data_IF_784787498640
#
_entry.id   IF_784787498640
#
_cell.length_a   1.000
_cell.length_b   1.000
_cell.length_c   1.000
_cell.angle_alpha   90.00
_cell.angle_beta   90.00
_cell.angle_gamma   90.00
#
_symmetry.space_group_name_H-M   'P 1'
#
loop_
_entity.id
_entity.type
_entity.pdbx_description
1 polymer ?
#
# COMPACT_ATOMS: atom_id res chain seq x y z
N UNK A 1 46.64 0.72 29.40
CA UNK A 1 47.57 -0.78 29.55
C UNK A 1 47.35 -1.55 28.09
N UNK A 2 48.34 -1.03 27.03
CA UNK A 2 49.49 -1.45 26.23
C UNK A 2 49.74 -2.92 26.38
N UNK A 3 50.78 -2.91 25.21
CA UNK A 3 51.59 -3.98 24.92
C UNK A 3 51.21 -5.41 24.38
N UNK A 4 50.92 -5.84 23.20
CA UNK A 4 52.57 -6.44 22.75
C UNK A 4 52.20 -6.10 20.80
N UNK A 5 53.02 -5.22 20.93
CA UNK A 5 53.27 -5.73 18.89
C UNK A 5 54.86 -6.00 18.94
N UNK A 6 55.15 -7.08 18.97
CA UNK A 6 56.42 -7.63 18.44
C UNK A 6 56.23 -9.06 17.99
N UNK A 7 56.82 -9.18 16.23
CA UNK A 7 56.39 -10.59 15.87
C UNK A 7 56.16 -10.51 14.53
N UNK A 8 56.63 -9.51 13.48
CA UNK A 8 56.70 -9.70 11.61
C UNK A 8 57.40 -8.98 11.24
N UNK A 9 59.04 -9.29 11.71
CA UNK A 9 59.77 -8.52 10.76
C UNK A 9 61.31 -9.61 11.03
N UNK A 10 60.94 -10.50 10.98
CA UNK A 10 62.02 -12.11 10.90
C UNK A 10 62.42 -13.44 9.79
N UNK A 11 60.66 -13.25 9.03
CA UNK A 11 61.31 -14.00 8.63
C UNK A 11 60.67 -13.51 6.30
N UNK A 12 61.40 -12.29 6.19
CA UNK A 12 60.98 -11.86 5.28
C UNK A 12 62.59 -11.48 4.45
N UNK A 13 63.28 -11.70 5.45
CA UNK A 13 64.62 -11.82 4.65
C UNK A 13 65.59 -12.90 4.08
N UNK A 14 64.81 -14.08 3.96
CA UNK A 14 65.26 -15.39 3.43
C UNK A 14 64.70 -16.13 2.39
N UNK A 15 64.11 -15.29 1.82
CA UNK A 15 63.66 -15.87 0.53
C UNK A 15 63.67 -14.87 -0.99
N UNK A 16 64.10 -13.90 -0.60
CA UNK A 16 64.02 -13.14 -2.30
C UNK A 16 66.28 -13.30 -2.46
N UNK A 17 66.97 -14.03 -1.69
CA UNK A 17 67.79 -14.60 -2.46
C UNK A 17 67.49 -15.97 -3.13
N UNK A 18 66.97 -16.44 -2.47
CA UNK A 18 66.89 -17.73 -3.79
C UNK A 18 66.32 -17.87 -5.48
N UNK A 19 65.52 -16.66 -5.49
CA UNK A 19 65.08 -15.86 -6.93
C UNK A 19 65.53 -15.28 -7.69
N UNK A 20 67.10 -14.92 -7.54
CA UNK A 20 67.86 -14.10 -8.11
C UNK A 20 68.66 -14.99 -9.08
N UNK A 21 68.75 -16.01 -8.58
CA UNK A 21 69.96 -17.47 -9.13
C UNK A 21 69.31 -18.39 -9.98
N UNK A 22 68.05 -18.65 -10.30
CA UNK A 22 67.33 -19.37 -11.50
C UNK A 22 67.24 -18.25 -12.57
N UNK A 23 66.72 -16.90 -12.38
CA UNK A 23 66.82 -15.79 -13.67
C UNK A 23 67.89 -16.13 -14.46
N UNK A 24 69.22 -15.95 -14.10
CA UNK A 24 70.32 -15.58 -14.96
C UNK A 24 70.44 -17.25 -15.82
N UNK A 25 70.67 -18.39 -15.47
CA UNK A 25 70.17 -19.52 -15.97
C UNK A 25 69.55 -19.74 -17.53
N UNK A 26 68.09 -19.58 -17.23
CA UNK A 26 67.19 -19.46 -18.36
C UNK A 26 67.52 -18.17 -19.54
N UNK A 27 68.13 -16.76 -18.87
CA UNK A 27 68.21 -16.13 -20.25
C UNK A 27 69.59 -16.40 -21.28
N UNK A 28 70.50 -17.09 -20.83
CA UNK A 28 71.96 -17.31 -21.56
C UNK A 28 71.31 -18.35 -22.52
N UNK A 29 70.31 -19.39 -22.34
CA UNK A 29 69.85 -20.39 -23.01
C UNK A 29 68.92 -20.04 -24.20
N UNK A 30 67.80 -18.85 -23.91
CA UNK A 30 66.93 -18.27 -24.99
C UNK A 30 67.40 -17.43 -26.25
N UNK A 31 68.86 -16.95 -25.62
CA UNK A 31 69.59 -15.58 -26.53
C UNK A 31 70.46 -16.29 -27.98
N UNK A 32 71.01 -17.54 -27.67
CA UNK A 32 71.74 -18.33 -28.90
C UNK A 32 70.44 -19.53 -29.94
N UNK A 33 69.42 -19.35 -29.52
CA UNK A 33 68.16 -20.07 -30.48
C UNK A 33 67.49 -19.40 -31.33
N UNK A 34 67.29 -17.68 -30.85
CA UNK A 34 66.58 -16.98 -31.55
C UNK A 34 67.04 -16.36 -33.31
N UNK A 35 68.33 -16.85 -33.36
CA UNK A 35 68.61 -16.25 -34.89
C UNK A 35 68.26 -17.28 -36.56
N UNK A 36 67.49 -18.37 -36.10
CA UNK A 36 67.22 -18.86 -37.18
C UNK A 36 65.51 -19.51 -37.21
N UNK A 37 65.28 -19.25 -35.76
CA UNK A 37 63.38 -19.72 -35.64
C UNK A 37 62.35 -18.29 -36.27
N UNK A 38 63.14 -16.87 -35.55
CA UNK A 38 61.91 -16.60 -36.08
C UNK A 38 61.96 -15.96 -37.54
N UNK A 39 62.97 -16.08 -38.45
CA UNK A 39 62.19 -15.82 -40.07
C UNK A 39 61.59 -17.47 -40.57
N UNK A 40 61.88 -18.63 -39.96
CA UNK A 40 61.37 -19.54 -40.27
C UNK A 40 59.58 -19.44 -39.53
N UNK A 41 59.45 -19.25 -38.66
CA UNK A 41 58.02 -18.89 -37.83
C UNK A 41 57.07 -17.99 -38.87
N UNK A 42 58.03 -16.93 -39.06
CA UNK A 42 57.17 -15.91 -39.74
C UNK A 42 57.11 -16.25 -41.26
N UNK A 43 58.31 -17.28 -41.62
CA UNK A 43 57.68 -17.43 -43.39
C UNK A 43 56.51 -18.57 -43.61
N UNK A 44 56.55 -19.34 -42.16
CA UNK A 44 55.11 -20.53 -41.91
C UNK A 44 54.00 -19.49 -41.91
N UNK A 45 54.02 -18.36 -41.22
CA UNK A 45 52.83 -17.60 -41.02
C UNK A 45 52.58 -16.63 -41.99
N UNK A 46 52.97 -16.24 -42.73
CA UNK A 46 52.99 -15.37 -43.54
C UNK A 46 52.81 -16.51 -45.33
N UNK A 47 53.33 -17.67 -45.16
CA UNK A 47 52.84 -18.81 -46.19
C UNK A 47 51.21 -19.16 -45.49
N UNK A 48 50.81 -19.35 -44.36
CA UNK A 48 49.59 -19.45 -43.83
C UNK A 48 48.15 -19.03 -44.61
N UNK A 49 48.95 -17.24 -44.17
CA UNK A 49 48.21 -16.55 -44.08
C UNK A 49 47.76 -16.45 -46.10
N UNK A 50 48.80 -16.50 -46.54
CA UNK A 50 49.03 -16.85 -48.39
C UNK A 50 47.88 -18.02 -48.70
N UNK A 51 47.83 -18.46 -48.05
CA UNK A 51 46.82 -20.17 -48.00
C UNK A 51 45.50 -20.22 -47.89
N UNK A 52 45.32 -19.01 -46.75
CA UNK A 52 43.53 -19.10 -46.03
C UNK A 52 43.43 -17.60 -47.15
N UNK A 53 44.23 -16.67 -47.77
CA UNK A 53 43.53 -15.60 -48.63
C UNK A 53 43.09 -15.86 -49.63
N UNK A 54 42.72 -17.03 -50.84
CA UNK A 54 41.80 -17.22 -51.99
C UNK A 54 40.51 -18.03 -50.95
N UNK A 55 40.84 -18.07 -49.84
CA UNK A 55 39.56 -19.23 -48.85
C UNK A 55 38.79 -17.92 -48.27
N UNK A 56 39.00 -16.61 -47.76
CA UNK A 56 38.84 -15.32 -47.08
C UNK A 56 38.33 -14.86 -48.23
N UNK A 57 38.51 -14.31 -49.98
CA UNK A 57 38.12 -14.19 -51.06
C UNK A 57 37.02 -14.70 -51.53
N UNK A 58 36.83 -16.01 -51.12
CA UNK A 58 35.39 -17.18 -51.80
C UNK A 58 34.52 -16.89 -50.29
N UNK A 59 35.06 -16.33 -48.91
CA UNK A 59 33.72 -15.96 -47.69
C UNK A 59 33.07 -14.81 -47.79
N UNK A 60 33.86 -13.27 -48.94
CA UNK A 60 32.84 -12.21 -48.89
C UNK A 60 31.93 -12.29 -50.13
N UNK A 61 32.07 -12.93 -51.32
CA UNK A 61 31.12 -13.57 -52.34
C UNK A 61 29.98 -13.92 -51.76
N UNK A 62 30.31 -14.93 -50.49
CA UNK A 62 28.93 -15.40 -49.95
C UNK A 62 28.51 -14.85 -49.09
N UNK A 63 29.19 -13.55 -48.55
CA UNK A 63 28.11 -12.73 -47.30
C UNK A 63 27.05 -12.00 -47.97
N UNK A 64 27.64 -11.54 -49.53
CA UNK A 64 27.21 -10.61 -50.34
C UNK A 64 25.71 -10.97 -50.31
N UNK A 65 25.74 -12.60 -50.48
CA UNK A 65 24.31 -13.09 -50.99
C UNK A 65 23.54 -13.24 -50.08
N UNK A 66 23.68 -13.11 -48.64
CA UNK A 66 22.65 -13.33 -47.74
C UNK A 66 21.65 -11.41 -47.89
N UNK A 67 20.74 -11.58 -48.10
CA UNK A 67 19.76 -10.67 -48.22
C UNK A 67 19.60 -9.36 -47.33
N UNK A 68 19.85 -10.13 -46.03
CA UNK A 68 20.32 -8.99 -44.68
C UNK A 68 21.07 -7.87 -44.60
N UNK A 69 22.14 -8.59 -45.12
CA UNK A 69 23.25 -7.98 -45.25
C UNK A 69 23.66 -7.05 -46.31
N UNK A 70 23.10 -7.06 -47.47
CA UNK A 70 22.52 -6.23 -48.62
C UNK A 70 22.13 -4.75 -48.24
N UNK A 71 21.47 -5.06 -47.06
CA UNK A 71 20.99 -3.69 -46.78
C UNK A 71 21.95 -2.66 -46.16
N UNK A 72 22.56 -3.50 -45.15
CA UNK A 72 23.79 -2.86 -44.68
C UNK A 72 24.72 -2.30 -45.24
N UNK A 73 24.66 -2.76 -46.64
CA UNK A 73 25.80 -1.90 -47.46
C UNK A 73 25.69 -0.17 -47.50
N UNK A 74 24.31 0.19 -47.06
CA UNK A 74 23.80 1.58 -47.52
C UNK A 74 23.19 1.55 -46.11
N UNK A 75 22.36 1.01 -45.10
CA UNK A 75 21.90 1.48 -43.90
C UNK A 75 22.58 1.44 -42.77
N UNK A 76 23.15 2.15 -42.11
CA UNK A 76 24.30 2.04 -41.17
C UNK A 76 22.99 1.63 -39.73
N UNK A 77 23.45 0.27 -39.33
CA UNK A 77 23.08 -0.04 -37.90
C UNK A 77 23.25 0.47 -36.87
N UNK A 78 22.03 0.95 -35.86
CA UNK A 78 22.30 1.66 -34.43
C UNK A 78 22.49 0.67 -33.60
N UNK A 79 23.17 1.24 -32.56
CA UNK A 79 23.45 0.72 -31.56
C UNK A 79 22.63 1.36 -30.10
N UNK A 80 21.84 0.45 -28.89
CA UNK A 80 21.43 1.56 -27.68
C UNK A 80 20.99 0.04 -26.57
N UNK A 81 20.57 0.73 -25.77
CA UNK A 81 20.28 -0.01 -24.46
C UNK A 81 19.78 -1.41 -24.80
N UNK A 82 18.43 -1.11 -25.27
CA UNK A 82 17.37 -1.95 -26.33
C UNK A 82 17.29 -1.84 -27.48
N UNK A 83 17.99 -3.78 -28.05
CA UNK A 83 17.45 -3.97 -29.15
C UNK A 83 16.54 -4.55 -29.68
N UNK A 84 15.79 -4.56 -30.77
CA UNK A 84 14.66 -5.35 -30.88
C UNK A 84 15.45 -6.37 -31.74
N UNK A 85 15.19 -8.09 -30.95
CA UNK A 85 15.95 -8.98 -31.28
C UNK A 85 15.92 -9.55 -33.29
N UNK A 86 14.91 -8.97 -33.84
CA UNK A 86 14.91 -9.22 -35.22
C UNK A 86 15.92 -7.93 -36.10
N UNK A 87 16.23 -6.77 -35.20
CA UNK A 87 16.43 -6.27 -35.82
C UNK A 87 18.31 -6.23 -35.66
N UNK A 88 18.19 -6.93 -34.32
CA UNK A 88 20.00 -7.21 -33.90
C UNK A 88 20.46 -8.42 -35.05
N UNK A 89 19.30 -9.12 -35.38
CA UNK A 89 19.78 -10.11 -36.33
C UNK A 89 20.19 -9.63 -37.83
N UNK A 90 19.80 -8.62 -38.08
CA UNK A 90 19.56 -8.12 -39.33
C UNK A 90 18.69 -8.48 -40.19
N UNK A 91 17.39 -9.06 -39.85
CA UNK A 91 16.62 -9.85 -40.83
C UNK A 91 15.39 -8.54 -41.18
N UNK A 92 15.84 -7.76 -41.68
CA UNK A 92 15.49 -6.16 -42.18
C UNK A 92 14.05 -6.87 -42.96
N UNK A 93 13.70 -7.71 -43.47
CA UNK A 93 13.29 -8.02 -44.58
C UNK A 93 11.80 -9.09 -44.35
N UNK A 94 11.97 -9.30 -42.54
CA UNK A 94 11.24 -9.38 -41.81
C UNK A 94 9.90 -8.39 -41.49
N UNK A 95 9.84 -7.61 -41.52
CA UNK A 95 9.51 -5.85 -41.54
C UNK A 95 9.07 -5.15 -42.80
N UNK A 96 10.30 -5.03 -43.82
CA UNK A 96 10.20 -3.68 -44.84
C UNK A 96 10.57 -4.06 -45.72
N UNK A 97 9.73 -4.27 -46.83
CA UNK A 97 10.30 -4.92 -48.15
C UNK A 97 11.41 -4.46 -49.15
N UNK A 98 11.99 -5.04 -49.63
CA UNK A 98 13.33 -4.53 -50.45
C UNK A 98 13.04 -3.51 -51.11
N UNK A 99 13.92 -2.59 -50.96
CA UNK A 99 13.61 -1.24 -52.03
C UNK A 99 15.31 -0.70 -52.39
N UNK A 100 14.47 0.00 -53.93
CA UNK A 100 16.30 0.75 -54.12
C UNK A 100 16.59 1.88 -53.79
N UNK A 101 17.99 2.91 -53.83
CA UNK A 101 18.69 3.76 -53.51
C UNK A 101 17.24 5.11 -53.77
N UNK A 102 16.63 5.67 -52.87
CA UNK A 102 15.90 6.85 -52.97
C UNK A 102 15.00 6.66 -53.08
N UNK A 103 14.24 5.15 -52.97
CA UNK A 103 12.87 4.81 -52.67
C UNK A 103 12.54 4.80 -51.41
N UNK A 104 11.08 5.21 -50.92
CA UNK A 104 10.67 5.01 -49.10
C UNK A 104 10.38 3.35 -49.08
N UNK A 105 10.76 3.53 -47.55
CA UNK A 105 10.63 2.21 -47.04
C UNK A 105 9.47 1.53 -46.65
N UNK A 106 8.76 0.77 -46.99
CA UNK A 106 7.90 -0.29 -46.69
C UNK A 106 7.79 -0.76 -45.79
N UNK A 107 6.66 -1.43 -45.05
CA UNK A 107 6.32 -2.55 -44.57
C UNK A 107 6.06 -4.21 -45.54
N UNK A 108 5.85 -4.82 -44.89
CA UNK A 108 5.79 -6.48 -45.75
C UNK A 108 3.95 -6.13 -45.63
N UNK A 109 3.77 -5.59 -44.58
CA UNK A 109 2.21 -5.63 -43.63
C UNK A 109 1.58 -4.46 -43.07
N UNK A 110 0.63 -4.41 -43.17
CA UNK A 110 -0.02 -3.26 -42.30
C UNK A 110 0.92 -3.60 -40.88
N UNK A 111 0.86 -2.22 -40.25
CA UNK A 111 2.06 -2.21 -38.78
C UNK A 111 1.21 -2.99 -37.58
N UNK A 112 0.49 -2.96 -36.99
CA UNK A 112 -0.71 -3.85 -36.70
C UNK A 112 -0.39 -5.23 -36.39
N UNK A 113 -0.89 -5.86 -38.07
CA UNK A 113 -0.95 -6.80 -38.70
C UNK A 113 0.44 -7.77 -38.12
N UNK A 114 1.46 -6.92 -38.89
CA UNK A 114 2.77 -6.51 -38.47
C UNK A 114 3.33 -7.65 -37.27
N UNK A 115 2.63 -6.72 -36.45
CA UNK A 115 3.62 -6.47 -35.20
C UNK A 115 2.77 -8.33 -34.92
N UNK A 116 1.70 -8.06 -34.65
CA UNK A 116 1.07 -9.56 -33.95
C UNK A 116 1.44 -10.63 -34.54
N UNK A 117 2.49 -10.90 -36.01
CA UNK A 117 2.57 -12.01 -36.33
C UNK A 117 3.47 -12.78 -35.17
N UNK A 118 4.32 -11.72 -34.62
CA UNK A 118 5.27 -12.25 -33.77
C UNK A 118 4.97 -11.52 -32.47
N UNK A 119 4.16 -11.36 -32.04
CA UNK A 119 3.66 -10.83 -30.50
C UNK A 119 2.25 -11.23 -30.46
N UNK A 120 2.08 -12.45 -30.30
CA UNK A 120 0.47 -12.67 -30.45
C UNK A 120 -0.19 -12.35 -28.95
N UNK A 121 0.71 -12.60 -28.15
CA UNK A 121 0.28 -11.86 -26.78
C UNK A 121 -0.57 -10.84 -26.69
N UNK A 122 -0.04 -9.74 -27.61
CA UNK A 122 -0.64 -8.62 -27.35
C UNK A 122 -1.78 -8.47 -28.32
N UNK A 123 -1.93 -9.22 -29.54
CA UNK A 123 -2.77 -9.57 -29.93
C UNK A 123 -4.20 -10.34 -29.56
N UNK A 124 -3.46 -10.96 -28.23
CA UNK A 124 -4.56 -11.14 -27.10
C UNK A 124 -5.09 -10.64 -26.34
N UNK A 125 -4.03 -9.33 -25.88
CA UNK A 125 -4.42 -8.38 -24.91
C UNK A 125 -5.72 -7.42 -25.59
N UNK A 126 -5.90 -7.26 -26.61
CA UNK A 126 -6.76 -6.00 -27.28
C UNK A 126 -7.77 -6.74 -27.53
N UNK A 127 -8.28 -7.99 -27.23
CA UNK A 127 -9.32 -8.60 -26.98
C UNK A 127 -10.22 -8.99 -25.85
N UNK A 128 -9.39 -8.41 -25.00
CA UNK A 128 -9.69 -8.41 -23.44
C UNK A 128 -11.49 -7.29 -23.38
N UNK A 129 -11.75 -7.28 -21.99
CA UNK A 129 -12.71 -6.63 -21.67
C UNK A 129 -12.22 -4.81 -21.64
N UNK A 130 -11.13 -4.24 -21.40
CA UNK A 130 -10.22 -3.05 -21.48
C UNK A 130 -9.34 -3.07 -22.45
N UNK A 131 -9.53 -2.61 -23.50
CA UNK A 131 -8.35 -1.96 -24.58
C UNK A 131 -7.57 -0.94 -24.60
N UNK A 132 -6.34 -0.56 -24.39
CA UNK A 132 -6.02 0.93 -24.33
C UNK A 132 -6.11 1.66 -26.16
N UNK A 133 -6.78 2.48 -25.87
CA UNK A 133 -7.13 3.12 -27.19
C UNK A 133 -5.83 3.33 -28.43
N UNK A 134 -4.81 3.81 -27.93
CA UNK A 134 -3.69 3.56 -29.12
C UNK A 134 -3.34 2.08 -29.37
N UNK A 135 -3.20 1.66 -28.43
CA UNK A 135 -3.08 -0.05 -28.94
C UNK A 135 -3.90 -0.72 -29.82
N UNK A 136 -5.17 -0.52 -29.12
CA UNK A 136 -6.44 -0.78 -30.80
C UNK A 136 -6.75 -0.04 -31.72
N UNK A 137 -6.26 0.64 -31.56
CA UNK A 137 -5.85 1.56 -33.33
C UNK A 137 -4.71 0.98 -33.99
N UNK A 138 -3.86 0.31 -33.29
CA UNK A 138 -2.27 -0.40 -33.90
C UNK A 138 -1.18 0.74 -34.00
N UNK A 139 -1.81 1.87 -32.66
CA UNK A 139 -0.42 3.08 -32.81
C UNK A 139 0.59 2.56 -32.11
N UNK A 140 1.02 1.36 -32.48
CA UNK A 140 2.82 0.81 -31.84
C UNK A 140 3.77 1.58 -31.85
N UNK A 141 4.14 2.54 -32.81
CA UNK A 141 4.91 3.34 -32.75
C UNK A 141 4.95 4.91 -31.80
N UNK A 142 3.44 4.97 -30.99
CA UNK A 142 3.52 6.12 -30.67
C UNK A 142 4.24 6.13 -28.97
N UNK A 143 4.37 4.43 -28.60
CA UNK A 143 5.11 4.36 -27.51
C UNK A 143 6.60 3.74 -27.68
N UNK A 144 6.78 2.63 -29.31
CA UNK A 144 7.52 2.06 -29.18
C UNK A 144 8.95 2.37 -30.35
N UNK A 145 9.90 2.27 -30.46
CA UNK A 145 11.13 2.26 -31.45
C UNK A 145 11.05 0.76 -32.09
N UNK A 146 11.02 0.14 -33.20
CA UNK A 146 11.04 -1.02 -33.27
C UNK A 146 12.68 -1.37 -33.24
N UNK A 147 13.44 -0.94 -33.73
CA UNK A 147 14.83 -1.30 -33.80
C UNK A 147 15.47 -1.32 -32.90
N UNK A 148 15.33 0.32 -31.88
CA UNK A 148 16.89 0.47 -30.94
C UNK A 148 15.78 1.21 -30.28
N UNK A 149 16.26 1.70 -29.08
CA UNK A 149 15.87 2.38 -27.78
C UNK A 149 17.14 2.64 -26.87
N UNK A 150 17.18 3.57 -26.41
CA UNK A 150 17.43 3.94 -24.68
C UNK A 150 17.16 3.36 -23.84
N UNK A 151 15.79 2.83 -24.29
CA UNK A 151 15.14 2.99 -22.30
C UNK A 151 14.62 1.36 -22.51
N UNK A 152 13.93 0.81 -21.81
CA UNK A 152 13.63 -1.06 -21.97
C UNK A 152 12.25 -0.83 -22.48
N UNK A 153 12.28 -2.48 -23.07
CA UNK A 153 10.91 -2.60 -23.93
C UNK A 153 10.88 -2.04 -25.06
N UNK A 154 12.41 -1.31 -25.90
CA UNK A 154 11.48 -0.75 -26.89
C UNK A 154 11.12 0.83 -26.68
N UNK A 155 10.91 1.29 -25.77
CA UNK A 155 9.95 2.66 -25.40
C UNK A 155 10.62 3.99 -25.86
N UNK A 156 10.20 5.05 -26.73
CA UNK A 156 10.82 6.35 -26.97
C UNK A 156 11.38 6.85 -26.45
N UNK A 157 10.42 6.73 -25.28
CA UNK A 157 11.09 7.77 -24.04
C UNK A 157 10.86 6.90 -22.93
N UNK A 158 11.09 7.53 -21.21
CA UNK A 158 10.82 7.33 -19.84
C UNK A 158 8.89 6.72 -19.80
N UNK A 159 9.06 5.63 -19.27
CA UNK A 159 7.82 5.23 -18.92
C UNK A 159 6.64 6.32 -18.75
N UNK A 160 7.24 6.83 -17.54
CA UNK A 160 6.27 8.06 -17.31
C UNK A 160 5.81 9.08 -17.75
N UNK A 161 6.84 9.36 -18.79
CA UNK A 161 6.99 10.67 -19.87
C UNK A 161 6.01 10.21 -20.63
N UNK A 162 6.03 8.93 -21.28
CA UNK A 162 4.88 8.32 -22.49
C UNK A 162 3.47 9.00 -21.77
N UNK A 163 3.78 8.30 -20.40
CA UNK A 163 1.77 8.29 -20.05
C UNK A 163 1.65 9.67 -20.05
N UNK A 164 2.30 10.35 -19.50
CA UNK A 164 1.72 11.88 -18.77
C UNK A 164 1.48 12.79 -20.53
N UNK A 165 2.28 12.69 -21.30
CA UNK A 165 2.01 12.78 -23.00
C UNK A 165 0.94 12.67 -23.30
N UNK A 166 -0.21 12.08 -22.67
CA UNK A 166 -1.53 12.04 -23.33
C UNK A 166 -2.32 11.80 -21.65
N UNK A 167 -2.33 11.22 -20.89
CA UNK A 167 -2.47 11.19 -19.35
C UNK A 167 -2.40 12.76 -19.13
N UNK A 168 -3.58 13.27 -18.43
CA UNK A 168 -2.94 14.73 -17.67
C UNK A 168 -3.50 14.30 -16.71
N UNK A 169 -2.56 14.46 -15.60
CA UNK A 169 -2.59 14.53 -14.41
C UNK A 169 -2.04 15.62 -13.22
N UNK A 170 -2.75 17.13 -13.99
CA UNK A 170 -2.11 18.07 -13.37
C UNK A 170 -2.81 18.12 -12.07
N UNK A 171 -4.50 17.89 -12.29
CA UNK A 171 -4.90 18.15 -10.91
C UNK A 171 -4.44 16.94 -9.54
N UNK A 172 -3.93 15.71 -9.83
CA UNK A 172 -3.42 15.17 -9.29
C UNK A 172 -2.32 15.11 -8.81
N UNK A 173 -1.51 15.68 -9.49
CA UNK A 173 -0.25 16.32 -8.89
C UNK A 173 -0.36 17.84 -8.00
N UNK A 174 -1.16 18.21 -8.23
CA UNK A 174 -1.52 19.79 -7.38
C UNK A 174 -2.20 19.11 -5.96
N UNK A 175 -2.45 17.68 -5.81
CA UNK A 175 -3.24 17.38 -4.29
C UNK A 175 -2.04 16.97 -3.55
N UNK A 176 -2.62 16.94 -2.25
CA UNK A 176 -1.28 17.42 -1.31
C UNK A 176 -0.99 15.49 -0.55
N UNK A 177 -1.74 15.03 -0.68
CA UNK A 177 -1.66 13.19 -0.60
C UNK A 177 -0.92 12.61 -1.76
N UNK A 178 -0.44 12.40 -2.22
CA UNK A 178 -0.26 11.58 -3.40
C UNK A 178 0.51 10.02 -2.86
N UNK A 179 -0.20 9.26 -3.70
CA UNK A 179 0.28 7.55 -3.71
C UNK A 179 1.63 7.55 -4.53
N UNK A 180 2.30 6.87 -3.18
CA UNK A 180 3.86 6.71 -3.89
C UNK A 180 4.10 6.24 -5.17
N UNK A 181 3.44 5.14 -5.53
CA UNK A 181 4.04 4.64 -6.78
C UNK A 181 3.81 6.10 -8.09
N UNK A 182 2.17 6.29 -7.46
CA UNK A 182 2.24 7.19 -8.44
C UNK A 182 2.92 8.18 -8.57
N UNK A 183 3.35 9.50 -7.61
CA UNK A 183 4.72 10.01 -7.63
C UNK A 183 5.79 9.97 -8.00
N UNK A 184 6.39 8.22 -7.97
CA UNK A 184 7.16 8.09 -8.77
C UNK A 184 6.88 7.58 -10.02
N UNK A 185 5.96 7.45 -10.72
CA UNK A 185 5.71 7.28 -12.25
C UNK A 185 5.51 5.99 -12.55
N UNK A 186 5.30 4.63 -11.55
CA UNK A 186 5.43 3.66 -11.63
C UNK A 186 3.87 3.05 -11.59
N UNK A 187 3.45 3.84 -12.69
CA UNK A 187 1.77 3.09 -13.95
C UNK A 187 1.53 1.74 -14.18
N UNK A 188 2.79 1.36 -14.47
CA UNK A 188 2.55 -0.22 -14.71
C UNK A 188 3.03 -1.28 -13.74
N UNK A 189 2.68 -0.37 -11.66
CA UNK A 189 2.50 -1.62 -11.21
C UNK A 189 1.27 -1.85 -11.14
N UNK A 190 -0.12 -0.85 -11.15
CA UNK A 190 -1.08 -0.98 -10.96
C UNK A 190 -1.91 -1.58 -12.57
N UNK A 191 -0.66 -0.68 -13.37
CA UNK A 191 -2.13 -0.78 -14.86
C UNK A 191 -0.76 -1.60 -15.48
N UNK A 192 -1.79 -2.00 -17.20
CA UNK A 192 -1.31 -2.74 -17.93
C UNK A 192 -1.40 -1.66 -19.19
N UNK A 193 -0.70 -1.44 -20.35
CA UNK A 193 -0.89 -0.12 -20.88
C UNK A 193 -1.38 -0.83 -22.33
N UNK A 194 -1.40 -2.50 -22.45
CA UNK A 194 -2.14 -3.00 -23.80
C UNK A 194 -3.38 -3.15 -24.01
N UNK A 195 -3.69 -4.26 -22.56
CA UNK A 195 -5.18 -4.67 -22.30
C UNK A 195 -5.47 -5.49 -21.06
N UNK A 196 -6.55 -5.48 -20.63
CA UNK A 196 -6.83 -5.99 -19.58
C UNK A 196 -8.01 -6.71 -19.11
N UNK A 197 -8.54 -7.74 -18.26
CA UNK A 197 -9.97 -8.38 -18.12
C UNK A 197 -10.85 -7.49 -16.74
N UNK A 198 -9.76 -6.38 -16.67
CA UNK A 198 -10.05 -5.58 -15.51
C UNK A 198 -10.68 -4.18 -16.34
N UNK A 199 -11.30 -3.14 -15.43
CA UNK A 199 -11.57 -2.12 -15.46
C UNK A 199 -10.68 -1.14 -15.21
N UNK A 200 -10.54 -0.16 -16.35
CA UNK A 200 -9.35 0.90 -16.30
C UNK A 200 -7.70 0.56 -16.32
N UNK A 201 -7.60 -0.65 -17.32
CA UNK A 201 -6.25 -1.49 -17.66
C UNK A 201 -5.40 -1.23 -16.31
N UNK A 202 -6.07 -2.61 -15.35
CA UNK A 202 -5.55 -2.52 -13.93
C UNK A 202 -5.15 -4.06 -14.31
N UNK A 203 -3.68 -4.52 -13.52
CA UNK A 203 -3.50 -5.53 -13.88
C UNK A 203 -4.34 -6.58 -13.18
N UNK A 204 -4.87 -6.40 -12.05
CA UNK A 204 -5.76 -7.45 -11.36
C UNK A 204 -6.93 -6.16 -10.74
N UNK A 205 -7.87 -7.24 -9.81
CA UNK A 205 -8.79 -6.74 -9.33
C UNK A 205 -8.46 -5.83 -8.53
N UNK A 206 -9.30 -4.77 -7.28
CA UNK A 206 -8.80 -3.62 -6.64
C UNK A 206 -7.83 -4.36 -5.37
N UNK A 207 -8.87 -5.56 -4.52
CA UNK A 207 -8.74 -6.36 -3.42
C UNK A 207 -7.07 -7.15 -3.31
N UNK A 208 -7.17 -7.78 -4.96
CA UNK A 208 -5.70 -8.58 -4.84
C UNK A 208 -4.70 -7.56 -5.24
N UNK A 209 -4.72 -6.78 -6.47
CA UNK A 209 -3.32 -5.80 -6.96
C UNK A 209 -3.20 -4.73 -5.40
N UNK A 210 -4.22 -4.11 -4.70
CA UNK A 210 -4.09 -2.93 -3.89
C UNK A 210 -3.00 -4.09 -2.15
N UNK A 211 -3.35 -5.35 -1.72
CA UNK A 211 -3.23 -5.92 -0.73
C UNK A 211 -1.87 -6.42 -1.15
N UNK A 212 -1.12 -6.84 -2.35
CA UNK A 212 0.00 -6.93 -2.90
C UNK A 212 0.92 -6.60 -2.03
N UNK A 213 0.39 -5.32 -2.20
CA UNK A 213 1.64 -4.08 -1.55
C UNK A 213 1.10 -3.63 -0.21
N UNK A 214 -0.41 -4.06 0.45
CA UNK A 214 -0.82 -3.53 1.68
C UNK A 214 -0.83 -4.67 2.57
N UNK A 215 -0.21 -5.11 2.96
CA UNK A 215 -0.76 -6.86 3.29
C UNK A 215 -1.10 -6.90 4.78
N UNK A 216 -0.84 -5.64 5.32
CA UNK A 216 -1.65 -5.43 6.88
C UNK A 216 -3.25 -5.19 6.82
N UNK A 217 -3.73 -4.35 5.45
CA UNK A 217 -5.11 -4.53 5.23
C UNK A 217 -5.59 -5.67 4.53
N UNK A 218 -4.44 -6.56 3.76
CA UNK A 218 -4.62 -7.54 3.59
C UNK A 218 -4.93 -8.73 4.70
N UNK A 219 -4.57 -9.06 5.95
CA UNK A 219 -5.00 -9.75 7.17
C UNK A 219 -5.91 -9.01 7.56
N UNK A 220 -6.52 -8.01 7.83
CA UNK A 220 -7.78 -7.31 8.07
C UNK A 220 -9.08 -7.84 7.68
N UNK A 221 -8.87 -7.80 6.40
CA UNK A 221 -10.01 -7.90 5.08
C UNK A 221 -10.59 -9.97 4.90
N UNK A 222 -9.50 -10.69 6.02
CA UNK A 222 -10.00 -11.32 6.31
C UNK A 222 -10.78 -12.20 7.34
N UNK A 223 -11.16 -10.74 8.08
CA UNK A 223 -11.65 -11.15 9.53
C UNK A 223 -13.03 -12.09 8.89
N UNK A 224 -13.96 -12.32 9.62
CA UNK A 224 -15.14 -12.29 10.04
C UNK A 224 -15.90 -11.47 9.45
N UNK A 225 -15.74 -10.06 9.94
CA UNK A 225 -16.77 -8.82 9.62
C UNK A 225 -15.55 -8.01 8.61
N UNK A 226 -16.20 -7.82 7.93
CA UNK A 226 -15.25 -6.87 6.27
C UNK A 226 -16.40 -6.09 5.93
N UNK A 227 -16.39 -4.41 5.93
CA UNK A 227 -17.10 -3.65 5.08
C UNK A 227 -17.47 -4.03 3.95
N UNK A 228 -19.05 -3.92 3.96
CA UNK A 228 -19.52 -4.27 2.28
C UNK A 228 -18.48 -3.78 1.22
N UNK A 229 -17.95 -2.73 0.93
CA UNK A 229 -17.63 -2.10 -0.22
C UNK A 229 -16.06 -2.70 -0.62
N UNK A 230 -15.68 -3.25 0.65
CA UNK A 230 -14.02 -3.76 0.10
C UNK A 230 -14.59 -5.38 0.01
N UNK A 231 -15.59 -6.22 0.64
CA UNK A 231 -16.07 -7.35 0.23
C UNK A 231 -16.27 -7.09 -0.91
N UNK A 232 -16.93 -6.23 -2.02
CA UNK A 232 -17.27 -5.85 -3.25
C UNK A 232 -16.15 -5.49 -4.15
N UNK A 233 -14.95 -5.48 -3.51
CA UNK A 233 -13.86 -5.41 -4.26
C UNK A 233 -13.99 -3.76 -4.98
N UNK A 234 -13.99 -2.69 -4.24
CA UNK A 234 -14.41 -1.29 -3.98
C UNK A 234 -13.52 -0.51 -2.80
N UNK A 235 -11.99 -0.77 -3.00
CA UNK A 235 -11.34 -0.39 -2.32
C UNK A 235 -10.99 1.29 -2.48
N UNK A 236 -11.34 1.69 -3.84
CA UNK A 236 -11.64 2.93 -4.59
C UNK A 236 -12.53 3.87 -4.19
N UNK A 237 -13.52 2.70 -4.04
CA UNK A 237 -15.13 3.69 -3.25
C UNK A 237 -14.11 5.01 -2.30
N UNK A 238 -13.71 4.50 -1.69
CA UNK A 238 -12.92 5.72 -0.54
C UNK A 238 -11.72 5.89 -0.77
N UNK A 239 -10.90 5.72 -1.52
CA UNK A 239 -9.32 5.71 -1.50
C UNK A 239 -8.89 6.41 -2.81
N UNK A 240 -8.69 7.45 -2.81
CA UNK A 240 -7.88 7.90 -4.32
C UNK A 240 -6.42 7.06 -4.05
N UNK A 241 -6.33 6.18 -5.63
CA UNK A 241 -5.61 5.47 -5.57
C UNK A 241 -4.02 6.46 -6.64
N UNK A 242 -4.15 7.52 -6.81
CA UNK A 242 -3.45 8.50 -7.43
C UNK A 242 -2.91 9.25 -6.23
N UNK A 243 -3.82 10.13 -6.09
CA UNK A 243 -3.99 11.09 -5.27
C UNK A 243 -5.31 11.96 -4.69
N UNK A 244 -5.32 12.18 -3.56
CA UNK A 244 -6.33 12.67 -2.53
C UNK A 244 -5.55 14.12 -1.68
N UNK A 245 -6.26 15.32 -1.81
CA UNK A 245 -6.20 16.46 -0.53
C UNK A 245 -6.34 15.63 0.79
N UNK A 246 -6.83 14.70 1.03
CA UNK A 246 -7.11 13.85 2.29
C UNK A 246 -6.35 13.25 2.84
N UNK A 247 -6.04 12.66 4.11
CA UNK A 247 -5.20 12.14 4.66
C UNK A 247 -5.13 10.58 4.43
N UNK A 248 -4.01 9.75 4.22
CA UNK A 248 -4.68 7.86 3.86
C UNK A 248 -5.61 7.83 2.05
N UNK A 249 -5.49 8.54 1.64
CA UNK A 249 -5.77 9.42 0.01
C UNK A 249 -7.17 8.89 0.21
N UNK A 250 -8.32 9.81 1.38
CA UNK A 250 -9.51 9.93 1.32
C UNK A 250 -10.52 10.57 0.33
N UNK A 251 -11.28 10.22 -0.14
CA UNK A 251 -12.06 11.48 -0.77
C UNK A 251 -12.47 12.59 -0.30
N UNK A 252 -12.73 12.58 1.30
CA UNK A 252 -13.24 13.72 1.89
C UNK A 252 -12.24 13.84 3.35
N UNK A 253 -12.99 14.85 4.14
CA UNK A 253 -12.20 14.56 5.36
C UNK A 253 -12.85 13.16 6.29
N UNK A 254 -11.65 12.98 7.22
CA UNK A 254 -11.79 11.43 7.59
C UNK A 254 -13.61 11.17 8.55
N UNK A 255 -13.89 12.28 9.34
CA UNK A 255 -15.44 12.14 9.84
C UNK A 255 -16.48 12.52 8.67
N UNK A 256 -16.32 13.74 8.11
CA UNK A 256 -17.33 13.86 6.80
C UNK A 256 -17.04 12.45 5.72
N UNK A 257 -16.11 11.69 5.58
CA UNK A 257 -16.25 10.66 4.50
C UNK A 257 -16.92 9.85 5.25
N UNK A 258 -17.14 9.28 6.13
CA UNK A 258 -17.96 8.23 6.97
C UNK A 258 -19.46 8.73 6.76
N UNK A 259 -20.18 9.89 7.16
CA UNK A 259 -21.15 10.62 7.07
C UNK A 259 -21.90 10.35 5.88
N UNK A 260 -21.54 10.70 4.83
CA UNK A 260 -21.47 10.76 3.24
C UNK A 260 -22.68 9.46 2.62
N UNK A 261 -22.31 8.45 3.59
CA UNK A 261 -23.10 7.51 3.75
C UNK A 261 -24.01 6.75 5.06
N UNK A 262 -23.11 6.90 6.27
CA UNK A 262 -23.82 6.69 7.65
C UNK A 262 -24.62 7.89 8.61
N UNK A 263 -25.58 8.60 7.04
CA UNK A 263 -25.95 9.61 7.59
C UNK A 263 -27.12 9.21 9.21
N UNK A 264 -27.65 8.60 9.43
CA UNK A 264 -28.10 8.17 10.61
C UNK A 264 -26.93 8.05 11.84
N UNK A 265 -26.43 7.61 11.36
CA UNK A 265 -24.93 7.62 12.53
C UNK A 265 -24.42 9.21 12.71
N UNK A 266 -24.14 9.98 11.99
CA UNK A 266 -23.94 11.28 11.97
C UNK A 266 -24.89 12.38 12.74
N UNK A 267 -26.65 11.74 12.66
CA UNK A 267 -27.51 12.75 13.00
C UNK A 267 -27.58 12.11 14.73
N UNK A 268 -26.83 10.97 15.51
CA UNK A 268 -26.63 10.43 16.51
C UNK A 268 -25.85 11.56 17.23
N UNK A 269 -24.66 11.94 16.76
CA UNK A 269 -23.37 12.23 17.15
C UNK A 269 -24.11 14.23 17.32
N UNK A 270 -24.98 14.76 17.14
CA UNK A 270 -25.71 16.01 16.49
C UNK A 270 -26.84 15.93 17.97
N UNK A 271 -26.75 15.10 18.65
CA UNK A 271 -27.84 14.92 19.82
C UNK A 271 -26.88 15.60 21.20
N UNK A 272 -27.74 16.25 22.27
CA UNK A 272 -26.96 16.53 23.58
C UNK A 272 -25.95 16.01 24.12
N UNK A 273 -25.96 14.45 24.21
CA UNK A 273 -24.90 14.08 24.65
C UNK A 273 -24.22 13.28 23.29
N UNK A 274 -23.01 13.28 23.58
CA UNK A 274 -22.52 12.23 22.09
C UNK A 274 -20.84 12.17 22.82
N UNK A 275 -20.49 11.28 21.99
CA UNK A 275 -18.62 11.18 22.28
C UNK A 275 -18.07 12.21 21.85
N UNK A 276 -16.60 12.80 21.53
CA UNK A 276 -17.06 14.35 21.06
C UNK A 276 -15.44 13.66 20.02
N UNK A 277 -16.37 13.89 18.64
CA UNK A 277 -15.38 13.88 17.84
C UNK A 277 -14.47 14.89 17.58
N UNK A 278 -13.31 14.47 17.16
CA UNK A 278 -12.35 15.43 17.13
C UNK A 278 -11.26 15.04 15.53
N UNK A 279 -9.96 15.73 15.50
CA UNK A 279 -9.15 14.64 14.49
C UNK A 279 -8.27 13.60 15.11
N UNK A 280 -8.38 13.83 16.22
CA UNK A 280 -7.41 12.32 16.58
C UNK A 280 -8.19 11.40 16.97
N UNK A 281 -9.63 12.09 17.57
CA UNK A 281 -10.90 11.00 18.50
C UNK A 281 -12.09 10.76 17.46
N UNK A 282 -11.93 9.65 16.55
CA UNK A 282 -13.03 9.95 15.48
C UNK A 282 -13.59 8.05 15.24
N UNK A 283 -14.22 7.98 14.35
CA UNK A 283 -15.06 6.68 14.19
C UNK A 283 -14.07 5.73 14.05
N UNK A 284 -12.60 5.69 13.59
CA UNK A 284 -11.71 4.41 13.12
C UNK A 284 -10.91 4.06 14.85
N UNK A 285 -11.04 5.34 15.46
CA UNK A 285 -10.50 4.55 17.41
C UNK A 285 -11.46 3.27 17.79
N UNK A 286 -12.66 3.37 17.47
CA UNK A 286 -13.62 2.63 17.71
C UNK A 286 -13.51 1.51 16.97
N UNK A 287 -13.76 1.64 15.37
CA UNK A 287 -14.01 0.45 14.27
C UNK A 287 -12.72 0.51 13.59
N UNK A 288 -13.11 -0.72 12.80
CA UNK A 288 -11.92 -0.94 11.80
C UNK A 288 -12.96 -1.19 10.13
N UNK A 289 -12.74 0.49 9.52
CA UNK A 289 -13.57 0.03 7.99
C UNK A 289 -13.07 -0.84 7.21
N UNK A 290 -11.91 -1.58 7.74
CA UNK A 290 -11.32 -2.43 6.94
C UNK A 290 -12.02 -4.13 6.92
N UNK A 291 -12.02 -4.08 8.17
CA UNK A 291 -12.41 -5.68 8.72
C UNK A 291 -11.80 -5.74 9.91
N UNK A 292 -12.68 -6.59 10.95
CA UNK A 292 -12.70 -6.26 12.59
C UNK A 292 -13.18 -8.01 12.69
N UNK A 293 -12.70 -8.60 13.83
CA UNK A 293 -12.39 -9.80 14.61
C UNK A 293 -14.03 -9.90 15.11
N UNK A 294 -14.71 -8.95 15.28
CA UNK A 294 -15.82 -8.61 15.98
C UNK A 294 -16.93 -7.87 15.05
N UNK A 295 -18.41 -7.91 15.15
CA UNK A 295 -19.80 -7.42 14.77
C UNK A 295 -19.61 -5.93 14.65
N UNK A 296 -20.16 -5.31 13.90
CA UNK A 296 -20.58 -3.72 13.54
C UNK A 296 -18.95 -3.10 13.35
N UNK A 297 -17.70 -4.24 12.75
CA UNK A 297 -16.61 -3.83 12.57
C UNK A 297 -15.62 -3.29 13.87
N UNK A 298 -16.31 -3.49 15.24
CA UNK A 298 -15.46 -2.74 16.20
C UNK A 298 -14.21 -3.67 16.78
N UNK A 299 -13.10 -2.65 16.88
CA UNK A 299 -11.66 -3.19 16.95
C UNK A 299 -11.49 -3.89 18.39
N UNK A 300 -12.40 -4.34 19.45
CA UNK A 300 -12.47 -4.83 20.18
C UNK A 300 -13.50 -5.25 21.17
N UNK A 301 -14.31 -5.44 22.26
CA UNK A 301 -15.29 -6.50 22.41
C UNK A 301 -15.44 -6.31 23.85
N UNK A 302 -16.55 -6.29 24.65
CA UNK A 302 -16.71 -5.69 26.15
C UNK A 302 -16.62 -4.69 26.58
N UNK A 303 -16.39 -4.46 27.76
CA UNK A 303 -16.71 -3.33 28.48
C UNK A 303 -15.12 -3.33 29.05
N UNK A 304 -13.94 -3.98 28.61
CA UNK A 304 -12.20 -4.16 28.66
C UNK A 304 -12.25 -2.69 27.53
N UNK A 305 -12.88 -2.63 26.22
CA UNK A 305 -12.82 -1.68 25.11
C UNK A 305 -12.98 -0.32 25.59
N UNK A 306 -13.91 0.16 26.51
CA UNK A 306 -14.22 1.01 27.39
C UNK A 306 -13.49 1.40 27.97
N UNK A 307 -12.60 0.48 28.46
CA UNK A 307 -11.84 0.88 30.11
C UNK A 307 -10.38 1.40 29.08
N UNK A 308 -10.27 1.38 27.40
CA UNK A 308 -9.28 1.70 27.08
C UNK A 308 -8.77 3.14 27.16
N UNK A 309 -10.14 3.71 27.52
CA UNK A 309 -10.08 5.26 27.61
C UNK A 309 -10.64 5.52 28.72
N UNK A 310 -11.50 4.78 29.49
CA UNK A 310 -12.59 5.11 30.65
C UNK A 310 -11.72 3.98 31.88
N UNK A 311 -10.48 3.90 32.23
CA UNK A 311 -9.66 3.22 32.63
C UNK A 311 -10.21 3.42 34.69
N UNK A 312 -10.45 4.67 34.47
CA UNK A 312 -10.90 5.15 36.01
C UNK A 312 -11.93 4.39 36.42
N UNK A 313 -13.47 4.43 35.52
CA UNK A 313 -14.54 3.44 35.95
C UNK A 313 -13.79 1.92 35.34
N UNK A 314 -13.15 1.49 34.99
CA UNK A 314 -12.40 -0.07 34.62
C UNK A 314 -11.88 -0.76 36.00
N UNK A 315 -11.81 0.38 36.96
CA UNK A 315 -11.01 -0.05 37.69
C UNK A 315 -11.68 -0.63 39.00
N UNK A 316 -13.04 0.23 39.18
CA UNK A 316 -13.70 -0.24 39.61
C UNK A 316 -15.26 -0.38 39.34
N UNK A 317 -15.80 -0.73 38.48
CA UNK A 317 -16.88 -1.03 37.52
C UNK A 317 -16.74 -2.81 37.89
N UNK A 318 -15.45 -3.58 38.18
CA UNK A 318 -15.56 -5.02 38.08
C UNK A 318 -15.75 -5.20 39.71
N UNK A 319 -16.68 -6.62 39.95
CA UNK A 319 -17.70 -6.62 40.88
C UNK A 319 -18.47 -5.79 41.34
N UNK A 320 -19.00 -4.68 40.91
CA UNK A 320 -20.17 -4.04 41.06
C UNK A 320 -21.44 -4.72 40.58
N UNK A 321 -22.34 -4.42 41.35
CA UNK A 321 -23.97 -5.25 41.24
C UNK A 321 -24.14 -4.84 40.06
N UNK A 322 -23.86 -4.00 39.05
CA UNK A 322 -24.05 -3.90 37.74
C UNK A 322 -23.24 -4.83 36.68
N UNK A 323 -22.48 -5.03 37.23
CA UNK A 323 -21.24 -5.83 36.51
C UNK A 323 -21.62 -7.54 35.87
N UNK A 324 -22.73 -7.77 36.90
CA UNK A 324 -23.88 -8.89 36.86
C UNK A 324 -25.01 -8.75 36.15
N UNK A 325 -25.56 -7.42 35.85
CA UNK A 325 -26.86 -7.40 35.12
C UNK A 325 -26.53 -8.03 34.11
N UNK A 326 -28.23 -8.46 33.01
CA UNK A 326 -28.22 -8.33 32.09
C UNK A 326 -29.37 -8.50 31.57
N UNK A 327 -29.17 -7.08 30.49
CA UNK A 327 -30.69 -6.65 29.96
C UNK A 327 -30.11 -6.81 28.23
N UNK A 328 -29.81 -5.74 27.35
CA UNK A 328 -29.76 -5.34 25.90
C UNK A 328 -28.51 -6.42 25.78
N UNK A 329 -27.59 -6.90 26.57
CA UNK A 329 -26.67 -7.47 26.18
C UNK A 329 -26.21 -8.16 27.48
N UNK A 330 -25.28 -9.44 27.47
CA UNK A 330 -25.03 -10.13 28.54
C UNK A 330 -23.62 -9.34 29.68
N UNK A 331 -23.42 -10.05 30.96
CA UNK A 331 -21.89 -9.96 31.86
C UNK A 331 -22.20 -7.90 31.62
N UNK A 332 -23.18 -7.38 32.13
CA UNK A 332 -22.87 -6.16 32.61
C UNK A 332 -22.27 -4.91 31.62
N UNK A 333 -22.70 -5.54 30.66
CA UNK A 333 -22.01 -4.41 29.10
C UNK A 333 -22.13 -2.95 29.70
N UNK A 334 -21.17 -2.54 29.19
CA UNK A 334 -21.56 -0.76 29.45
C UNK A 334 -22.78 -0.22 28.71
N UNK A 335 -23.16 -1.12 27.46
CA UNK A 335 -24.32 -0.82 25.93
C UNK A 335 -25.39 -0.84 26.80
N UNK A 336 -25.56 -1.57 27.85
CA UNK A 336 -26.89 -1.44 28.35
C UNK A 336 -27.47 -0.11 29.16
N UNK A 337 -26.39 0.32 28.94
CA UNK A 337 -26.81 2.03 30.01
C UNK A 337 -26.87 3.09 28.90
N UNK A 338 -25.51 2.74 28.00
CA UNK A 338 -24.92 3.92 27.24
C UNK A 338 -25.16 3.64 26.20
N UNK A 339 -25.36 4.46 24.88
CA UNK A 339 -25.79 4.55 23.45
C UNK A 339 -24.19 5.66 23.24
N UNK A 340 -23.21 4.61 22.64
CA UNK A 340 -22.27 5.37 22.34
C UNK A 340 -22.40 5.92 21.10
N UNK A 341 -22.51 6.37 20.31
CA UNK A 341 -22.72 7.71 19.38
C UNK A 341 -23.21 8.60 19.71
N UNK A 342 -24.55 8.54 20.54
CA UNK A 342 -25.47 9.68 21.39
C UNK A 342 -26.27 9.62 21.36
N UNK A 343 -27.01 10.81 22.35
CA UNK A 343 -27.95 10.10 22.87
C UNK A 343 -28.59 11.55 22.92
N UNK A 344 -29.91 11.60 23.80
CA UNK A 344 -30.74 12.78 23.89
C UNK A 344 -30.98 13.03 25.75
N UNK A 345 -30.19 11.95 26.21
CA UNK A 345 -30.21 11.95 27.65
C UNK A 345 -28.26 12.04 27.92
N UNK A 346 -28.51 13.04 29.15
CA UNK A 346 -26.88 13.14 29.70
C UNK A 346 -25.45 12.07 29.93
N UNK A 347 -24.63 11.98 29.72
CA UNK A 347 -23.56 11.23 29.95
C UNK A 347 -24.38 9.91 28.98
N UNK A 348 -24.56 10.41 27.43
CA UNK A 348 -24.95 8.94 26.79
C UNK A 348 -25.67 7.95 27.23
N UNK A 349 -26.91 8.29 27.72
CA UNK A 349 -28.08 6.89 28.58
C UNK A 349 -29.01 6.83 27.30
N UNK A 350 -29.15 5.22 27.27
CA UNK A 350 -29.99 5.03 26.44
C UNK A 350 -31.62 5.44 26.69
N UNK A 351 -31.91 6.21 28.01
CA UNK A 351 -33.12 6.04 28.44
C UNK A 351 -32.78 7.18 29.58
N UNK A 352 -33.97 8.45 29.91
CA UNK A 352 -33.79 8.76 31.01
C UNK A 352 -33.42 8.51 32.35
N UNK A 353 -32.79 9.21 32.85
CA UNK A 353 -31.78 8.98 34.11
C UNK A 353 -32.48 7.38 35.28
N UNK A 354 -33.80 8.23 35.78
CA UNK A 354 -34.95 7.63 36.54
C UNK A 354 -35.97 6.73 35.93
N UNK A 355 -36.60 6.82 34.39
CA UNK A 355 -36.74 5.42 33.98
C UNK A 355 -35.77 4.84 33.46
N UNK A 356 -33.80 4.82 33.62
CA UNK A 356 -33.51 3.84 33.19
C UNK A 356 -33.27 2.72 34.01
N UNK A 357 -33.08 3.58 35.21
CA UNK A 357 -33.06 2.88 36.87
C UNK A 357 -34.30 1.52 37.11
N UNK A 358 -35.29 2.49 36.68
CA UNK A 358 -36.56 1.99 37.01
C UNK A 358 -36.82 0.33 36.27
N UNK A 359 -36.00 0.29 35.07
CA UNK A 359 -36.66 -1.00 34.18
C UNK A 359 -35.85 -1.87 34.85
N UNK A 360 -35.13 -1.96 36.02
CA UNK A 360 -34.72 -3.02 36.51
C UNK A 360 -35.04 -3.18 38.30
N UNK A 361 -35.19 -1.52 38.44
CA UNK A 361 -35.17 -1.69 40.04
C UNK A 361 -36.73 -1.28 40.26
N UNK A 362 -37.53 -2.22 39.58
CA UNK A 362 -38.82 -2.19 40.07
C UNK A 362 -39.59 -2.80 41.05
N UNK A 363 -38.86 -3.01 41.92
CA UNK A 363 -39.69 -4.35 42.95
C UNK A 363 -38.16 -4.76 44.05
N UNK A 364 -37.34 -4.26 44.03
CA UNK A 364 -36.53 -5.15 45.08
C UNK A 364 -37.31 -4.86 46.40
N UNK A 365 -37.89 -5.93 47.22
CA UNK A 365 -38.69 -6.00 48.58
C UNK A 365 -37.29 -5.19 49.37
N UNK A 366 -35.75 -5.29 49.34
CA UNK A 366 -34.66 -4.33 49.80
C UNK A 366 -34.80 -3.42 49.61
N UNK A 367 -34.98 -2.33 48.44
CA UNK A 367 -35.12 -0.93 47.79
C UNK A 367 -36.02 -0.47 48.22
N UNK A 368 -36.36 -0.09 49.63
CA UNK A 368 -37.43 1.06 49.65
C UNK A 368 -36.82 2.63 49.17
N UNK A 369 -37.52 3.14 48.43
CA UNK A 369 -36.95 4.29 48.14
C UNK A 369 -37.98 5.33 49.07
N UNK A 370 -37.40 5.94 50.06
CA UNK A 370 -38.29 6.57 51.01
C UNK A 370 -37.35 8.00 50.53
N UNK A 371 -36.75 8.55 49.76
CA UNK A 371 -36.78 9.89 49.59
C UNK A 371 -37.33 10.05 47.97
N UNK A 372 -37.91 11.61 48.03
CA UNK A 372 -38.83 11.89 47.03
C UNK A 372 -37.59 11.80 45.72
N UNK A 373 -37.65 11.59 44.63
CA UNK A 373 -37.00 12.08 42.88
C UNK A 373 -37.33 12.44 41.82
N UNK A 374 -37.03 12.76 40.72
CA UNK A 374 -37.29 13.37 39.33
C UNK A 374 -38.00 14.71 39.40
N UNK A 375 -38.66 14.96 38.73
CA UNK A 375 -39.55 16.49 38.74
C UNK A 375 -41.04 16.20 39.47
N UNK A 376 -41.03 17.28 40.82
CA UNK A 376 -40.10 18.16 40.58
C UNK A 376 -39.18 18.50 41.52
N UNK A 377 -38.41 17.51 42.55
CA UNK A 377 -37.73 17.78 42.63
C UNK A 377 -36.13 18.15 42.14
N UNK A 378 -35.75 18.93 42.87
CA UNK A 378 -34.44 19.24 42.52
C UNK A 378 -33.03 18.76 43.29
N UNK A 379 -32.31 19.12 42.89
CA UNK A 379 -30.63 18.50 43.52
C UNK A 379 -29.74 19.70 44.01
N UNK A 380 -29.41 19.48 45.36
CA UNK A 380 -29.17 20.80 45.98
C UNK A 380 -27.69 20.97 45.35
N UNK A 381 -26.98 19.97 45.05
CA UNK A 381 -25.46 19.76 45.20
C UNK A 381 -25.36 19.96 43.77
N UNK A 382 -25.92 19.47 42.71
CA UNK A 382 -25.31 19.54 41.17
C UNK A 382 -25.85 20.46 40.89
N UNK A 383 -27.59 21.09 41.36
CA UNK A 383 -28.57 22.37 40.99
C UNK A 383 -29.45 21.91 39.77
N UNK A 384 -29.17 20.34 39.78
CA UNK A 384 -30.41 19.89 38.28
C UNK A 384 -31.61 19.05 39.15
N UNK A 385 -31.74 18.14 38.06
CA UNK A 385 -33.40 17.40 38.88
C UNK A 385 -32.42 15.94 39.69
N UNK A 386 -33.49 16.12 41.11
CA UNK A 386 -32.40 15.05 41.73
C UNK A 386 -33.04 13.31 41.05
N UNK A 387 -31.96 12.88 40.78
CA UNK A 387 -32.11 11.51 40.51
C UNK A 387 -31.82 10.88 40.95
N UNK A 388 -31.57 9.43 40.56
CA UNK A 388 -30.96 8.25 41.68
C UNK A 388 -29.25 8.39 41.55
N UNK A 389 -28.51 9.01 40.29
CA UNK A 389 -27.36 9.32 40.23
C UNK A 389 -26.81 10.67 39.64
N UNK A 390 -28.28 11.30 40.16
CA UNK A 390 -27.41 12.89 40.23
C UNK A 390 -26.01 13.18 41.32
N UNK A 391 -26.72 12.53 42.48
CA UNK A 391 -25.46 13.07 43.64
C UNK A 391 -25.56 11.74 44.63
N UNK A 392 -26.90 11.31 44.92
CA UNK A 392 -27.07 9.85 45.66
C UNK A 392 -26.33 8.32 45.31
N UNK A 393 -26.64 7.87 44.34
CA UNK A 393 -25.44 6.69 43.94
C UNK A 393 -24.59 7.04 42.20
N UNK A 394 -23.43 6.31 42.40
CA UNK A 394 -22.64 6.39 41.33
C UNK A 394 -23.16 4.78 41.12
N UNK A 395 -23.54 4.42 39.92
CA UNK A 395 -23.93 3.30 38.90
C UNK A 395 -22.59 2.32 38.55
N UNK A 396 -21.60 3.01 38.84
CA UNK A 396 -20.13 2.56 37.98
C UNK A 396 -19.59 1.81 39.26
N UNK A 397 -19.73 1.66 40.44
CA UNK A 397 -19.65 1.66 41.44
C UNK A 397 -18.97 2.84 42.65
N UNK A 398 -19.01 2.56 43.92
CA UNK A 398 -18.32 3.50 45.39
C UNK A 398 -18.05 2.19 45.83
N UNK A 399 -16.76 3.27 47.02
CA UNK A 399 -16.12 2.44 48.05
C UNK A 399 -17.51 2.01 49.48
N UNK A 400 -18.52 2.73 48.66
CA UNK A 400 -20.02 2.54 49.87
C UNK A 400 -20.65 1.36 49.76
N UNK A 401 -20.95 0.94 50.69
CA UNK A 401 -22.45 0.25 50.26
C UNK A 401 -23.29 0.31 49.55
N UNK A 402 -24.39 -0.17 48.83
CA UNK A 402 -25.56 -0.37 47.63
C UNK A 402 -24.93 1.30 47.09
N UNK A 403 -23.61 1.28 46.67
CA UNK A 403 -23.41 2.12 45.49
C UNK A 403 -23.56 3.36 45.99
N UNK A 404 -23.36 3.83 47.14
CA UNK A 404 -24.04 5.55 47.44
C UNK A 404 -22.35 6.31 47.40
N UNK A 405 -22.75 7.82 46.98
CA UNK A 405 -21.33 8.38 46.95
C UNK A 405 -20.62 8.82 48.28
N UNK A 406 -21.53 8.50 49.45
CA UNK A 406 -20.71 9.20 50.87
C UNK A 406 -21.01 8.50 51.77
N UNK A 407 -20.80 8.48 52.90
CA UNK A 407 -20.51 6.86 53.77
C UNK A 407 -21.59 7.66 54.77
N UNK A 408 -22.41 6.88 55.36
CA UNK A 408 -23.70 6.91 56.70
C UNK A 408 -24.50 8.30 56.04
N UNK A 409 -25.08 9.02 57.21
CA UNK A 409 -25.44 10.27 56.95
C UNK A 409 -25.15 11.41 56.22
N UNK A 410 -23.66 11.02 55.55
CA UNK A 410 -22.86 12.25 55.67
C UNK A 410 -23.90 12.58 54.02
N UNK A 411 -24.44 12.10 53.56
CA UNK A 411 -25.09 12.73 51.96
C UNK A 411 -26.50 13.44 52.84
N UNK A 412 -27.14 12.92 53.12
CA UNK A 412 -28.18 13.36 54.14
C UNK A 412 -27.97 14.99 54.83
N UNK A 413 -27.00 15.13 55.58
CA UNK A 413 -26.58 16.21 55.79
C UNK A 413 -26.33 17.27 55.22
N UNK A 414 -25.26 16.98 54.09
CA UNK A 414 -25.29 18.08 53.37
C UNK A 414 -26.40 18.46 52.35
N UNK A 415 -27.12 17.69 51.97
CA UNK A 415 -28.28 18.09 51.10
C UNK A 415 -29.60 19.27 52.15
N UNK A 416 -29.73 18.52 53.22
CA UNK A 416 -30.31 19.49 54.04
C UNK A 416 -29.45 20.71 54.83
N UNK A 417 -28.62 20.93 54.29
CA UNK A 417 -27.37 21.72 54.70
C UNK A 417 -27.11 22.03 56.59
N UNK A 418 -27.15 20.52 56.71
CA UNK A 418 -27.30 20.47 58.38
C UNK A 418 -25.54 20.99 58.40
N UNK A 419 -24.29 20.53 57.21
CA UNK A 419 -23.19 20.94 57.31
C UNK A 419 -22.59 21.75 55.91
N UNK A 420 -21.51 22.38 55.97
CA UNK A 420 -21.53 23.02 54.30
C UNK A 420 -20.17 21.94 53.80
N UNK A 421 -20.54 22.59 52.55
CA UNK A 421 -19.67 21.75 51.69
C UNK A 421 -18.10 21.73 51.71
N UNK A 422 -16.77 21.21 51.97
CA UNK A 422 -15.65 21.72 52.30
C UNK A 422 -15.23 22.55 50.92
#
# INVERSE_FOLDING_TARGET
MENKKEGADKQQLQSEEGEKGLKRGVGEWLSRSRGWLIPLLTIIFLGSLILLLPYLQKFEPRLRQIPSYQCLLCHKKESGASIHPPYKMSHCTSCHKPHKKGEKSELVAPLKTLCFSCHPGIGKDITRNFVHDPVGKGFCLDCHLPHVSSHNVLLKEDSKKICFYCHRFAEELAMKDRHQPFEAGLCLSCHVAHGSDYGKGLIKNQKVLCVACHPDVGKKIQNPYVHPPIKDDKCTDCHGYHASNYPVQLWAEKIDFCFLCHRDIKDLFEKSSAHPLTKDFYCVNCHDPHGALHDNLINEQGNAFCFLCHEDIGTYYAGCAHDYVQWIAPEGSCLNCHFVHGSDYSSLLVKEAVALCKTCHILAPKHRIDHPYGVPYKDELTGGILTCSSSCHDPHNTPYPAMVTKPKDGFCLLCHQVVELP
#
